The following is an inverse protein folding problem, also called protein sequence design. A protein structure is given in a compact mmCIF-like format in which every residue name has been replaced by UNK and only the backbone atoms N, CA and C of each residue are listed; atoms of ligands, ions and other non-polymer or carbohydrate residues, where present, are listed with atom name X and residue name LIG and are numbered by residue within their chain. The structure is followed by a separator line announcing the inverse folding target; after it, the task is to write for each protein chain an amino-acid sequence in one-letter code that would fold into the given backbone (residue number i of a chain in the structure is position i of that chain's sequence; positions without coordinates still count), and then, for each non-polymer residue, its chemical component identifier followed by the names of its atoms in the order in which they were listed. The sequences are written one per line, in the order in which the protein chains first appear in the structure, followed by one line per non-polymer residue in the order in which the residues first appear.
data_IF_280670631455
#
_entry.id   IF_280670631455
#
_cell.length_a   1.000
_cell.length_b   1.000
_cell.length_c   1.000
_cell.angle_alpha   90.00
_cell.angle_beta   90.00
_cell.angle_gamma   90.00
#
_symmetry.space_group_name_H-M   'P 1'
#
loop_
_entity.id
_entity.type
_entity.pdbx_description
1 polymer ?
#
# COMPACT_ATOMS: atom_id res chain seq x y z
N UNK A 1 -7.20 -1.13 -12.25
CA UNK A 1 -5.72 -0.41 -11.85
C UNK A 1 -4.46 -1.22 -12.86
N UNK A 2 -4.99 -2.30 -13.24
CA UNK A 2 -4.18 -2.54 -14.37
C UNK A 2 -3.59 -1.74 -15.94
N UNK A 3 -5.24 -1.53 -15.75
CA UNK A 3 -5.12 -0.31 -17.48
C UNK A 3 -4.60 0.68 -16.98
N UNK A 4 -4.80 1.46 -15.71
CA UNK A 4 -4.33 2.62 -15.19
C UNK A 4 -2.75 2.53 -15.24
N UNK A 5 -2.56 1.42 -15.03
CA UNK A 5 -0.50 1.42 -14.98
C UNK A 5 -0.35 1.59 -16.39
N UNK A 6 -0.93 0.71 -17.12
CA UNK A 6 -0.63 0.16 -18.59
C UNK A 6 -0.49 1.64 -19.62
N UNK A 7 -1.71 2.48 -18.87
CA UNK A 7 -1.78 3.62 -19.73
C UNK A 7 -0.62 5.32 -19.05
N UNK A 8 -0.10 4.90 -17.85
CA UNK A 8 1.21 5.06 -17.27
C UNK A 8 2.29 4.55 -17.77
N UNK A 9 2.51 3.64 -18.11
CA UNK A 9 3.56 2.85 -18.63
C UNK A 9 4.15 2.02 -17.18
N UNK A 10 3.34 1.79 -16.60
CA UNK A 10 3.57 0.76 -15.81
C UNK A 10 3.08 -0.17 -16.01
N UNK A 11 3.78 -1.74 -15.43
CA UNK A 11 3.54 -2.93 -14.92
C UNK A 11 2.93 -2.87 -13.90
N UNK A 12 1.92 -3.76 -13.86
CA UNK A 12 1.09 -3.80 -12.73
C UNK A 12 0.74 -4.99 -12.63
N UNK A 13 1.13 -5.77 -11.38
CA UNK A 13 0.49 -7.17 -10.94
C UNK A 13 -0.47 -6.73 -9.72
N UNK A 14 -1.67 -7.26 -9.59
CA UNK A 14 -2.57 -7.17 -8.10
C UNK A 14 -3.11 -8.62 -7.65
N UNK A 15 -2.83 -8.51 -5.93
CA UNK A 15 -2.79 -9.24 -5.55
C UNK A 15 -3.26 -9.12 -4.36
N UNK A 16 -4.05 -10.26 -3.53
CA UNK A 16 -5.03 -9.98 -2.41
C UNK A 16 -5.14 -11.06 -1.82
N UNK A 17 -5.30 -10.71 -0.15
CA UNK A 17 -5.15 -12.18 0.69
C UNK A 17 -6.06 -11.65 1.88
N UNK A 18 -6.26 -12.74 2.54
CA UNK A 18 -6.95 -12.13 3.80
C UNK A 18 -6.17 -12.85 5.08
N UNK A 19 -4.94 -13.23 4.49
CA UNK A 19 -4.20 -14.19 5.44
C UNK A 19 -2.63 -12.99 6.02
N UNK A 20 -2.50 -12.58 7.25
CA UNK A 20 -1.36 -11.86 7.41
C UNK A 20 0.25 -12.49 7.13
N UNK A 21 -0.02 -13.32 7.43
CA UNK A 21 1.30 -14.13 6.88
C UNK A 21 1.85 -13.99 5.39
N UNK A 22 0.78 -14.59 4.48
CA UNK A 22 0.96 -14.11 2.80
C UNK A 22 1.11 -12.40 2.19
N UNK A 23 0.56 -11.54 3.10
CA UNK A 23 0.49 -10.63 2.69
C UNK A 23 2.31 -9.98 3.14
N UNK A 24 2.77 -10.79 4.55
CA UNK A 24 4.24 -10.42 4.62
C UNK A 24 5.25 -11.16 3.62
N UNK A 25 5.01 -12.08 3.15
CA UNK A 25 5.33 -13.12 2.39
C UNK A 25 5.93 -12.17 0.59
N UNK A 26 4.34 -11.64 0.17
CA UNK A 26 4.32 -10.92 -0.75
C UNK A 26 5.29 -9.33 -0.82
N UNK A 27 5.30 -8.70 0.61
CA UNK A 27 6.13 -7.94 1.22
C UNK A 27 7.51 -8.30 0.80
N UNK A 28 8.12 -9.33 1.35
CA UNK A 28 9.38 -9.87 1.79
C UNK A 28 9.71 -9.62 0.49
N UNK A 29 9.07 -10.43 -0.74
CA UNK A 29 9.42 -10.89 -1.86
C UNK A 29 9.30 -9.26 -2.94
N UNK A 30 8.71 -8.31 -2.70
CA UNK A 30 8.87 -6.95 -3.23
C UNK A 30 10.28 -6.33 -2.85
N UNK A 31 10.38 -6.86 -1.73
CA UNK A 31 11.64 -5.83 -1.31
C UNK A 31 12.95 -6.65 -1.43
N UNK A 32 13.15 -8.31 -2.23
CA UNK A 32 13.99 -8.71 -2.34
C UNK A 32 14.07 -8.50 -4.05
N UNK A 33 13.07 -8.49 -4.79
CA UNK A 33 12.89 -7.82 -6.09
C UNK A 33 13.24 -6.00 -6.68
N UNK A 34 12.74 -5.39 -4.98
CA UNK A 34 13.26 -3.67 -5.38
C UNK A 34 12.13 -3.31 -6.33
N UNK A 35 10.61 -3.85 -5.56
CA UNK A 35 9.39 -3.53 -6.74
C UNK A 35 8.76 -2.40 -5.26
N UNK A 36 8.23 -1.20 -6.47
CA UNK A 36 7.58 -0.37 -5.26
C UNK A 36 5.96 -1.28 -4.87
N UNK A 37 5.54 -0.76 -4.25
CA UNK A 37 4.01 -1.45 -3.50
C UNK A 37 3.08 -0.60 -3.49
N UNK A 38 1.85 -0.59 -4.17
CA UNK A 38 0.67 0.31 -3.63
C UNK A 38 0.18 -1.14 -2.75
N UNK A 39 -0.51 -0.68 -1.24
CA UNK A 39 -0.87 -1.40 -0.32
C UNK A 39 -1.82 -0.93 0.72
N UNK A 40 -2.80 -1.99 0.60
CA UNK A 40 -4.00 -1.27 1.16
C UNK A 40 -4.01 -2.82 2.42
N UNK A 41 -3.30 -2.06 3.62
CA UNK A 41 -3.36 -3.18 4.82
C UNK A 41 -4.16 -3.40 5.44
N UNK A 42 -5.70 -3.02 5.24
CA UNK A 42 -6.67 -3.09 5.55
C UNK A 42 -6.43 -2.71 7.43
N UNK A 43 -7.26 -3.33 8.00
CA UNK A 43 -7.63 -3.62 9.84
C UNK A 43 -6.10 -3.24 10.16
N UNK A 44 -4.68 -4.09 9.66
CA UNK A 44 -3.52 -4.71 9.91
C UNK A 44 -2.56 -3.65 10.04
N UNK A 45 -3.05 -2.54 9.45
CA UNK A 45 -2.29 -0.95 9.63
C UNK A 45 -2.42 -0.37 11.05
N UNK A 46 -3.98 -0.60 11.84
CA UNK A 46 -3.75 -0.09 13.24
C UNK A 46 -2.97 -1.09 14.16
N UNK A 47 -2.51 -2.43 13.90
CA UNK A 47 -1.99 -3.27 14.70
C UNK A 47 -0.96 -3.91 14.51
N UNK A 48 -0.51 -4.28 13.43
CA UNK A 48 0.07 -5.28 13.30
C UNK A 48 1.43 -5.03 12.96
N UNK A 49 2.47 -5.09 13.92
CA UNK A 49 3.61 -5.07 13.54
C UNK A 49 4.63 -5.52 13.10
N UNK A 50 4.49 -7.09 12.37
CA UNK A 50 4.81 -8.34 11.47
C UNK A 50 4.54 -6.99 10.45
N UNK A 51 3.90 -6.66 10.19
CA UNK A 51 3.12 -6.18 8.54
C UNK A 51 4.14 -5.02 8.34
N UNK A 52 3.98 -4.08 9.42
CA UNK A 52 5.01 -2.88 9.84
C UNK A 52 6.48 -2.80 9.39
N UNK A 53 6.62 -4.20 10.06
CA UNK A 53 8.33 -4.82 9.82
C UNK A 53 8.81 -5.21 8.26
N UNK A 54 7.31 -5.89 7.99
CA UNK A 54 7.66 -5.78 6.44
C UNK A 54 8.15 -4.71 5.63
N UNK A 55 7.30 -4.07 5.56
CA UNK A 55 6.61 -2.65 4.76
C UNK A 55 8.01 -1.60 4.37
N UNK A 56 8.55 -1.70 5.90
CA UNK A 56 10.10 -1.55 6.35
C UNK A 56 10.94 -1.24 5.82
N UNK A 57 10.95 -2.73 4.87
CA UNK A 57 12.10 -3.58 3.67
C UNK A 57 11.55 -3.27 2.38
N UNK A 58 10.59 -2.81 2.06
CA UNK A 58 10.10 -2.29 0.56
C UNK A 58 10.50 -1.02 0.27
N UNK A 59 11.22 -0.78 -0.77
CA UNK A 59 11.69 0.92 -1.05
C UNK A 59 10.70 1.81 -1.14
N UNK A 60 9.70 1.70 -1.85
CA UNK A 60 8.25 2.66 -1.83
C UNK A 60 7.47 1.84 -1.65
N UNK A 61 6.88 2.42 -0.92
CA UNK A 61 5.21 1.67 -0.56
C UNK A 61 4.41 2.84 -0.38
N UNK A 62 3.23 3.13 -1.37
CA UNK A 62 2.23 4.16 -0.82
C UNK A 62 1.23 3.37 0.05
N UNK A 63 1.01 3.59 1.25
CA UNK A 63 -0.15 3.23 1.55
C UNK A 63 -1.99 3.81 1.30
N UNK A 64 -2.80 3.10 1.35
CA UNK A 64 -3.99 3.26 0.13
C UNK A 64 -5.10 2.71 1.64
N UNK A 65 -5.98 3.38 1.97
CA UNK A 65 -7.09 2.80 2.31
C UNK A 65 -8.61 3.52 1.51
N UNK A 66 -9.32 2.63 0.89
CA UNK A 66 -10.43 2.67 0.09
C UNK A 66 -11.60 4.07 1.36
N UNK A 67 -11.88 3.50 2.67
CA UNK A 67 -12.58 4.15 3.69
C UNK A 67 -11.91 5.51 4.10
N UNK A 68 -12.33 6.58 4.32
CA UNK A 68 -11.76 7.86 5.28
C UNK A 68 -11.84 7.30 6.59
N UNK A 69 -10.68 6.73 6.90
CA UNK A 69 -10.12 6.24 8.54
C UNK A 69 -10.02 7.18 9.29
N UNK A 70 -10.53 8.54 9.38
CA UNK A 70 -10.80 9.68 10.21
C UNK A 70 -11.92 9.74 10.66
N UNK A 71 -13.24 9.26 9.61
CA UNK A 71 -14.57 9.29 9.94
C UNK A 71 -15.04 8.16 10.39
N UNK A 72 -13.94 7.16 10.76
CA UNK A 72 -14.52 6.27 11.61
C UNK A 72 -13.78 5.99 13.41
N UNK A 73 -13.98 4.48 13.92
CA UNK A 73 -13.47 4.61 15.11
C UNK A 73 -12.43 5.25 15.37
N UNK A 74 -11.90 5.51 16.02
CA UNK A 74 -10.74 6.38 17.20
C UNK A 74 -9.34 5.50 16.63
N UNK A 75 -9.55 4.55 16.95
CA UNK A 75 -8.66 3.26 16.69
C UNK A 75 -8.08 3.45 14.94
N UNK A 76 -8.59 3.43 14.61
CA UNK A 76 -8.50 3.97 12.66
C UNK A 76 -7.55 4.80 12.37
N UNK A 77 -7.44 6.47 13.43
CA UNK A 77 -6.54 6.97 12.87
C UNK A 77 -5.39 6.90 13.29
N UNK A 78 -4.83 5.57 13.70
CA UNK A 78 -3.53 5.00 13.97
C UNK A 78 -3.26 4.60 13.04
N UNK A 79 -1.47 4.63 12.40
CA UNK A 79 -1.06 3.48 11.41
C UNK A 79 0.51 3.06 12.55
N UNK A 80 0.21 1.54 12.11
CA UNK A 80 1.68 1.09 12.38
C UNK A 80 2.83 1.45 11.49
N UNK A 81 1.66 1.16 10.05
CA UNK A 81 2.54 1.65 8.37
C UNK A 81 3.11 2.62 8.43
N UNK A 82 1.89 3.61 8.64
CA UNK A 82 2.38 4.91 7.58
C UNK A 82 3.40 4.95 7.85
N UNK A 83 4.00 4.92 8.60
CA UNK A 83 5.95 5.74 9.43
C UNK A 83 6.90 5.02 8.19
N UNK A 84 6.63 3.74 7.65
CA UNK A 84 7.14 3.33 6.59
C UNK A 84 7.27 3.57 5.26
N UNK A 85 5.69 4.20 5.32
CA UNK A 85 5.43 4.34 3.73
C UNK A 85 5.77 5.51 3.21
N UNK A 86 5.91 5.85 1.91
CA UNK A 86 6.37 7.15 1.20
C UNK A 86 5.30 8.07 1.67
N UNK A 87 4.16 7.79 1.25
CA UNK A 87 2.76 8.46 1.58
C UNK A 87 1.55 7.94 1.78
N UNK A 88 0.44 8.60 2.10
CA UNK A 88 -0.65 7.70 2.28
C UNK A 88 -1.97 8.41 1.61
N UNK A 89 -3.05 7.69 0.93
CA UNK A 89 -4.21 8.32 0.49
C UNK A 89 -5.24 7.13 0.95
N UNK A 90 -6.44 8.18 1.85
CA UNK A 90 -7.38 7.56 2.19
C UNK A 90 -8.97 7.97 1.91
N UNK A 91 -9.57 7.54 2.46
CA UNK A 91 -11.04 7.75 1.47
C UNK A 91 -11.55 8.20 0.14
N UNK A 92 -10.94 7.39 -0.74
CA UNK A 92 -11.04 7.76 -2.21
C UNK A 92 -11.70 6.61 -3.12
N UNK A 93 -12.21 5.93 -1.83
CA UNK A 93 -12.40 4.72 -2.90
C UNK A 93 -11.32 3.90 -3.54
N UNK A 94 -11.80 3.24 -4.44
CA UNK A 94 -10.94 2.65 -5.69
C UNK A 94 -10.03 3.89 -6.62
N UNK A 95 -10.29 5.34 -6.48
CA UNK A 95 -9.55 5.97 -6.77
C UNK A 95 -8.00 6.60 -6.20
N UNK A 96 -8.09 5.87 -4.76
CA UNK A 96 -7.12 6.24 -4.11
C UNK A 96 -5.69 5.30 -4.62
N UNK A 97 -6.54 4.23 -5.36
CA UNK A 97 -5.15 3.20 -6.49
C UNK A 97 -4.65 3.70 -7.65
N UNK A 98 -5.61 4.27 -8.41
CA UNK A 98 -5.27 4.90 -9.73
C UNK A 98 -4.07 6.01 -9.05
N UNK A 99 -4.30 6.98 -8.47
CA UNK A 99 -3.65 8.10 -7.50
C UNK A 99 -2.54 7.68 -7.25
N UNK A 100 -2.53 6.73 -6.00
CA UNK A 100 -1.04 5.80 -5.98
C UNK A 100 -0.08 5.53 -7.56
N UNK A 101 -0.91 4.95 -8.34
CA UNK A 101 -0.02 4.65 -9.60
C UNK A 101 0.43 5.86 -10.23
N UNK A 102 -0.02 6.88 -10.33
CA UNK A 102 0.32 8.16 -11.01
C UNK A 102 1.30 8.61 -10.24
N UNK A 103 0.84 8.24 -8.98
CA UNK A 103 2.73 8.63 -8.18
C UNK A 103 3.81 8.15 -8.29
N UNK A 104 3.71 7.39 -8.41
CA UNK A 104 4.91 6.17 -8.89
C UNK A 104 5.33 6.09 -10.17
N UNK A 105 4.37 6.81 -11.17
CA UNK A 105 5.21 6.78 -12.72
C UNK A 105 5.61 8.15 -12.75
N UNK A 106 5.22 9.29 -11.69
CA UNK A 106 5.88 10.29 -11.60
C UNK A 106 7.50 10.54 -11.40
N UNK A 107 7.19 10.10 -9.74
CA UNK A 107 8.92 9.55 -9.61
C UNK A 107 10.02 8.61 -9.90
N UNK A 108 9.46 7.55 -11.05
CA UNK A 108 10.24 6.60 -11.61
C UNK A 108 11.46 7.66 -12.41
N UNK A 109 12.54 6.57 -13.24
CA UNK A 109 13.21 7.44 -13.87
C UNK A 109 13.03 7.19 -15.25
#
# INVERSE_FOLDING_TARGET
LVGTGAGLGLSVEVRQTDHEGQMIEWLNEAADSDVPVVLNPAAWTHYSIAVADAVAQVPIVIEVHISNVHAREEFRRHSVVSPYALGVIAGLGLGGYDLALAHLAAIRD
#
